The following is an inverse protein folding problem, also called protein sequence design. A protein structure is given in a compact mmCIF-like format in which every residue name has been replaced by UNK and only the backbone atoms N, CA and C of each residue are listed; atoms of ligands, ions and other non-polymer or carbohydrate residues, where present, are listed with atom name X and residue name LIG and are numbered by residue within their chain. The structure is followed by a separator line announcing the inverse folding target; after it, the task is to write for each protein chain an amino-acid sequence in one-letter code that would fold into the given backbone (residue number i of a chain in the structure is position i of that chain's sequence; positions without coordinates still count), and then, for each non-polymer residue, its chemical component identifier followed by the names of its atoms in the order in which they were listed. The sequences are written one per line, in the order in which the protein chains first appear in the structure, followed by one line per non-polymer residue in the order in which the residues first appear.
data_IF_936946789159
#
_entry.id   IF_936946789159
#
_cell.length_a   1.000
_cell.length_b   1.000
_cell.length_c   1.000
_cell.angle_alpha   90.00
_cell.angle_beta   90.00
_cell.angle_gamma   90.00
#
_symmetry.space_group_name_H-M   'P 1'
#
loop_
_entity.id
_entity.type
_entity.pdbx_description
1 polymer ?
#
# COMPACT_ATOMS: atom_id res chain seq x y z
N UNK A 1 12.66 4.64 20.87
CA UNK A 1 11.94 4.01 20.13
C UNK A 1 10.94 3.33 21.10
N UNK A 2 9.49 3.11 21.10
CA UNK A 2 8.65 2.68 21.93
C UNK A 2 8.98 0.90 21.65
N UNK A 3 8.65 0.27 22.84
CA UNK A 3 8.69 -1.16 22.75
C UNK A 3 7.16 -1.47 21.73
N UNK A 4 7.45 -2.62 20.91
CA UNK A 4 6.53 -2.80 20.34
C UNK A 4 4.64 -3.13 21.03
N UNK A 5 5.17 -3.83 22.27
CA UNK A 5 3.90 -4.46 22.97
C UNK A 5 2.91 -2.70 23.16
N UNK A 6 3.83 -1.72 22.61
CA UNK A 6 3.18 -0.28 23.51
C UNK A 6 3.05 0.47 21.45
N UNK A 7 3.26 -0.10 20.72
CA UNK A 7 3.19 0.60 19.75
C UNK A 7 1.40 0.34 18.89
N UNK A 8 0.87 1.47 18.46
CA UNK A 8 -0.48 1.59 17.72
C UNK A 8 0.26 0.93 16.02
N UNK A 9 -0.36 0.10 15.74
CA UNK A 9 -0.39 -0.33 14.00
C UNK A 9 -1.36 -0.01 13.73
N UNK A 10 -0.80 0.69 12.58
CA UNK A 10 -1.75 0.49 11.27
C UNK A 10 -1.83 0.08 10.08
N UNK A 11 -2.62 -0.79 10.27
CA UNK A 11 -3.35 -1.33 9.01
C UNK A 11 -3.15 -1.09 7.64
N UNK A 12 -2.74 -0.87 6.38
CA UNK A 12 -2.63 -0.39 5.30
C UNK A 12 -2.74 -1.43 4.39
N UNK A 13 -4.00 -1.54 3.06
CA UNK A 13 -3.93 -1.65 1.90
C UNK A 13 -3.47 -0.81 1.40
N UNK A 14 -2.39 -1.29 0.59
CA UNK A 14 -1.23 -0.62 0.10
C UNK A 14 -1.88 0.03 -1.70
N UNK A 15 -2.83 -0.29 -2.49
CA UNK A 15 -3.44 -0.49 -3.65
C UNK A 15 -4.27 0.87 -3.19
N UNK A 16 -4.88 0.57 -2.28
CA UNK A 16 -5.58 2.05 -1.89
C UNK A 16 -5.30 2.98 -0.97
N UNK A 17 -4.22 3.12 -0.32
CA UNK A 17 -3.38 4.17 0.37
C UNK A 17 -3.15 5.55 0.07
N UNK A 18 -1.66 5.34 -1.16
CA UNK A 18 -1.20 6.30 -1.66
C UNK A 18 -0.76 6.03 -3.15
N UNK A 19 -0.60 6.59 -4.34
CA UNK A 19 -0.28 6.59 -5.17
C UNK A 19 1.28 7.53 -5.44
N UNK A 20 2.14 6.95 -5.03
CA UNK A 20 3.66 7.63 -5.08
C UNK A 20 4.22 7.57 -6.45
N UNK A 21 4.05 6.28 -7.43
CA UNK A 21 4.84 6.88 -8.31
C UNK A 21 3.50 6.28 -9.50
N UNK A 22 3.12 6.95 -10.23
CA UNK A 22 2.02 6.21 -11.27
C UNK A 22 3.15 5.38 -12.08
N UNK A 23 3.89 5.67 -12.70
CA UNK A 23 5.05 5.00 -13.79
C UNK A 23 4.57 3.56 -13.00
N UNK A 24 4.62 2.54 -12.34
CA UNK A 24 4.30 1.65 -12.13
C UNK A 24 2.79 0.93 -11.91
N UNK A 25 2.20 1.98 -11.93
CA UNK A 25 0.18 1.63 -12.42
C UNK A 25 0.20 0.41 -13.12
N UNK A 26 0.37 0.39 -14.28
CA UNK A 26 -0.05 -0.53 -15.36
C UNK A 26 1.34 -1.42 -16.27
N UNK A 27 1.86 -1.92 -14.53
CA UNK A 27 2.95 -3.20 -15.03
C UNK A 27 2.77 -4.16 -15.84
N UNK A 28 2.88 -5.36 -14.92
CA UNK A 28 2.94 -6.33 -15.28
C UNK A 28 1.57 -6.74 -16.46
N UNK A 29 0.40 -6.07 -15.87
CA UNK A 29 -1.02 -6.18 -16.62
C UNK A 29 -1.91 -4.93 -16.49
N UNK A 30 -1.56 -4.02 -17.82
CA UNK A 30 -2.31 -2.71 -17.69
C UNK A 30 -3.93 -2.86 -17.57
N UNK A 31 -4.53 -4.00 -18.33
CA UNK A 31 -5.92 -4.71 -18.16
C UNK A 31 -6.48 -4.59 -16.36
N UNK A 32 -5.28 -5.01 -15.64
CA UNK A 32 -6.23 -4.90 -13.96
C UNK A 32 -5.52 -3.81 -13.40
N UNK A 33 -5.57 -2.56 -14.23
CA UNK A 33 -5.10 -1.19 -13.38
C UNK A 33 -6.68 -0.15 -13.74
N UNK A 34 -7.49 -0.15 -12.89
CA UNK A 34 -8.63 0.89 -12.91
C UNK A 34 -7.89 2.60 -12.44
N UNK A 35 -7.82 3.53 -13.33
CA UNK A 35 -7.86 4.79 -13.14
C UNK A 35 -9.05 5.59 -12.90
N UNK A 36 -10.46 5.08 -13.28
CA UNK A 36 -11.51 5.25 -12.57
C UNK A 36 -11.90 5.23 -11.06
N UNK A 37 -11.07 4.12 -10.29
CA UNK A 37 -11.33 3.86 -9.04
C UNK A 37 -12.72 3.72 -8.74
N UNK A 38 -13.62 2.57 -9.97
CA UNK A 38 -15.20 2.34 -9.75
C UNK A 38 -14.94 0.70 -9.61
N UNK A 39 -13.92 0.18 -10.58
CA UNK A 39 -13.86 -1.43 -10.27
C UNK A 39 -12.86 -1.45 -9.20
N UNK A 40 -14.13 -2.32 -8.15
CA UNK A 40 -13.89 -3.03 -6.91
C UNK A 40 -12.54 -4.02 -6.57
N UNK A 41 -12.03 -4.47 -8.19
CA UNK A 41 -11.31 -5.79 -8.46
C UNK A 41 -10.11 -5.19 -9.11
N UNK A 42 -10.08 -4.14 -9.49
CA UNK A 42 -9.04 -3.76 -9.72
C UNK A 42 -7.85 -2.62 -9.16
N UNK A 43 -6.52 -2.53 -9.67
CA UNK A 43 -5.64 -1.83 -8.94
C UNK A 43 -6.18 -0.90 -9.18
N UNK A 44 -5.83 0.22 -8.05
CA UNK A 44 -6.06 1.80 -8.31
C UNK A 44 -4.97 2.44 -7.99
N UNK A 45 -3.51 2.04 -7.81
CA UNK A 45 -1.81 2.44 -8.05
C UNK A 45 -1.73 2.89 -6.84
N UNK A 46 -2.43 2.27 -5.52
CA UNK A 46 -1.66 2.95 -4.53
C UNK A 46 0.20 1.78 -4.18
N UNK A 47 0.81 2.24 -4.13
CA UNK A 47 2.36 1.46 -4.03
C UNK A 47 3.20 1.92 -2.98
N UNK A 48 4.26 1.14 -2.75
CA UNK A 48 5.39 1.58 -1.56
C UNK A 48 5.91 3.08 -1.22
N UNK A 49 6.06 3.31 -2.41
CA UNK A 49 6.76 4.49 -2.55
C UNK A 49 5.28 6.17 -2.08
N UNK A 50 3.96 5.62 -2.15
CA UNK A 50 3.29 6.34 -1.13
C UNK A 50 2.93 6.19 -0.10
N UNK A 51 3.06 4.88 0.66
CA UNK A 51 3.45 4.66 1.86
C UNK A 51 4.40 5.38 2.50
N UNK A 52 5.83 5.52 1.88
CA UNK A 52 7.06 6.35 2.10
C UNK A 52 6.68 7.49 2.12
N UNK A 53 5.89 8.39 0.98
CA UNK A 53 5.60 9.78 1.13
C UNK A 53 4.38 10.61 2.31
N UNK A 54 4.05 9.51 3.21
CA UNK A 54 3.09 9.58 3.87
C UNK A 54 3.54 9.32 5.44
N UNK A 55 5.13 8.61 5.57
CA UNK A 55 5.40 8.35 7.10
C UNK A 55 5.56 9.23 7.88
N UNK A 56 5.51 10.95 7.82
CA UNK A 56 5.55 12.25 8.43
C UNK A 56 3.51 11.99 9.16
N UNK A 57 2.53 11.79 7.75
CA UNK A 57 1.50 11.83 8.32
C UNK A 57 0.98 10.30 9.32
N UNK A 58 1.89 8.99 9.09
CA UNK A 58 1.13 7.77 9.89
C UNK A 58 2.34 8.38 11.06
N UNK A 59 2.93 8.74 11.56
CA UNK A 59 3.92 9.51 12.55
C UNK A 59 3.33 10.33 13.33
N UNK A 60 2.94 11.22 12.53
CA UNK A 60 2.32 12.11 13.48
C UNK A 60 0.30 11.73 14.23
N UNK A 61 -0.27 10.17 12.91
CA UNK A 61 -0.97 9.86 13.79
C UNK A 61 -0.84 9.38 14.52
N UNK A 62 0.32 8.91 15.38
CA UNK A 62 1.00 8.27 16.49
C UNK A 62 0.99 6.83 16.33
N UNK A 63 1.53 6.17 14.72
CA UNK A 63 1.54 4.82 14.16
C UNK A 63 3.11 4.81 14.56
N UNK A 64 3.42 3.63 15.23
CA UNK A 64 4.28 2.70 15.44
C UNK A 64 4.86 2.05 15.23
N UNK A 65 4.25 1.29 14.26
CA UNK A 65 4.38 0.33 13.24
C UNK A 65 3.46 0.18 12.60
N UNK A 66 3.16 -0.37 11.13
CA UNK A 66 2.81 -0.35 9.58
C UNK A 66 2.63 -1.48 9.57
N UNK A 67 0.98 -2.25 9.61
CA UNK A 67 1.03 -3.65 8.64
C UNK A 67 0.34 -3.58 7.39
N UNK A 68 1.26 -4.36 6.64
CA UNK A 68 1.29 -3.74 5.20
C UNK A 68 0.24 -5.30 3.96
N UNK A 69 -0.56 -5.27 3.67
CA UNK A 69 -1.19 -6.14 2.67
C UNK A 69 0.13 -6.68 2.04
N UNK A 70 0.32 -7.67 1.29
CA UNK A 70 1.36 -8.88 0.62
C UNK A 70 1.93 -7.89 -0.75
N UNK A 71 3.19 -7.58 -0.50
CA UNK A 71 3.64 -6.65 -1.29
C UNK A 71 4.31 -7.80 -2.39
N UNK A 72 4.61 -9.06 -2.36
CA UNK A 72 5.64 -9.79 -3.19
C UNK A 72 4.11 -10.77 -3.99
N UNK A 73 5.05 -11.37 -5.02
CA UNK A 73 3.98 -12.17 -6.29
C UNK A 73 3.98 -13.34 -5.77
N UNK A 74 2.68 -13.93 -4.58
CA UNK A 74 2.49 -15.31 -4.09
C UNK A 74 2.60 -16.15 -5.62
N UNK A 75 3.36 -17.03 -5.96
CA UNK A 75 3.90 -18.09 -6.75
C UNK A 75 2.60 -19.21 -6.43
N UNK A 76 1.66 -19.22 -7.31
CA UNK A 76 1.22 -20.60 -6.92
C UNK A 76 1.88 -21.73 -7.58
N UNK A 77 2.57 -22.66 -6.78
CA UNK A 77 2.54 -23.87 -7.01
C UNK A 77 1.35 -24.61 -7.49
N UNK A 78 1.77 -25.01 -8.85
CA UNK A 78 0.56 -25.64 -9.64
C UNK A 78 0.54 -27.36 -9.39
#
# INVERSE_FOLDING_TARGET
MRAFNDSVIYFIVVDRFFNGDPSNDRCANPEAFDVSRKDWFKYWGGDLSGVMAKLDYLKELGAGALWLTPLFVIRRHA
#
